data_IF_985003631287
#
_entry.id   IF_985003631287
#
_cell.length_a   1.000
_cell.length_b   1.000
_cell.length_c   1.000
_cell.angle_alpha   90.00
_cell.angle_beta   90.00
_cell.angle_gamma   90.00
#
_symmetry.space_group_name_H-M   'P 1'
#
loop_
_entity.id
_entity.type
_entity.pdbx_description
1 polymer ?
#
# COMPACT_ATOMS: atom_id res chain seq x y z
N UNK A 1 1.24 19.15 27.77
CA UNK A 1 1.37 17.96 27.34
C UNK A 1 1.80 17.88 25.90
N UNK A 2 2.61 16.95 25.62
CA UNK A 2 3.12 16.82 24.39
C UNK A 2 2.19 16.30 22.94
N UNK A 3 1.96 16.64 22.26
CA UNK A 3 0.93 16.16 21.44
C UNK A 3 1.91 16.00 19.77
N UNK A 4 1.35 14.52 19.10
CA UNK A 4 1.78 14.03 18.15
C UNK A 4 1.52 14.19 16.76
N UNK A 5 1.33 14.66 15.92
CA UNK A 5 0.87 14.70 14.82
C UNK A 5 1.76 13.59 13.92
N UNK A 6 0.67 13.02 12.70
CA UNK A 6 0.34 12.30 12.01
C UNK A 6 -0.39 12.58 10.92
N UNK A 7 0.13 12.40 9.49
CA UNK A 7 -0.28 12.73 8.06
C UNK A 7 -0.18 11.70 7.10
N UNK A 8 -1.12 11.21 6.52
CA UNK A 8 -0.82 10.22 6.10
C UNK A 8 -1.56 10.76 4.42
N UNK A 9 -0.57 11.09 3.51
CA UNK A 9 -0.99 12.38 1.85
C UNK A 9 -1.12 11.00 0.66
N UNK A 10 -2.73 11.05 0.46
CA UNK A 10 -2.54 10.36 -0.33
C UNK A 10 -3.49 11.09 -1.32
N UNK A 11 -3.36 10.88 -2.91
CA UNK A 11 -3.64 11.60 -3.91
C UNK A 11 -5.20 12.39 -3.88
N UNK A 12 -5.93 11.23 -3.47
CA UNK A 12 -7.65 11.73 -3.23
C UNK A 12 -7.54 12.39 -2.18
N UNK A 13 -7.15 11.95 -0.82
CA UNK A 13 -7.36 12.00 0.37
C UNK A 13 -6.18 12.13 1.48
N UNK A 14 -6.03 13.22 2.29
CA UNK A 14 -5.32 13.27 3.19
C UNK A 14 -5.88 13.14 4.97
N UNK A 15 -4.97 12.35 5.31
CA UNK A 15 -5.40 11.90 6.65
C UNK A 15 -4.80 12.34 7.70
N UNK A 16 -5.21 13.10 8.47
CA UNK A 16 -4.52 13.69 9.84
C UNK A 16 -5.06 13.43 10.75
N UNK A 17 -4.16 13.08 11.98
CA UNK A 17 -4.54 12.74 13.47
C UNK A 17 -3.73 13.32 14.24
N UNK A 18 -3.92 13.67 15.49
CA UNK A 18 -3.48 14.43 16.72
C UNK A 18 -3.47 13.80 17.86
N UNK A 19 -2.67 13.36 18.98
CA UNK A 19 -2.77 12.72 20.09
C UNK A 19 -1.89 12.98 21.26
N UNK A 20 -2.36 12.55 22.37
CA UNK A 20 -1.47 12.71 23.52
C UNK A 20 -0.29 11.81 23.68
N UNK A 21 0.39 11.71 24.44
CA UNK A 21 2.01 11.03 24.85
C UNK A 21 1.32 9.67 25.49
N UNK A 22 0.46 9.40 25.01
CA UNK A 22 -0.43 7.99 25.88
C UNK A 22 -0.94 7.03 24.74
N UNK A 23 -0.98 6.24 25.55
CA UNK A 23 -1.84 5.01 24.38
C UNK A 23 -3.56 5.90 24.86
N UNK A 24 -3.58 6.12 23.70
CA UNK A 24 -5.91 6.61 24.13
C UNK A 24 -5.96 7.28 22.90
N UNK A 25 -7.54 7.59 22.57
CA UNK A 25 -8.09 8.30 21.45
C UNK A 25 -7.28 8.92 21.38
N UNK A 26 -7.43 9.69 20.15
CA UNK A 26 -7.04 10.87 19.36
C UNK A 26 -7.81 12.13 20.19
N UNK A 27 -7.02 13.24 20.26
CA UNK A 27 -7.64 14.32 19.84
C UNK A 27 -8.00 14.57 18.82
N UNK A 28 -8.23 14.65 18.28
CA UNK A 28 -8.57 14.55 16.78
C UNK A 28 -8.42 13.77 15.43
N UNK A 29 -9.00 12.98 14.89
CA UNK A 29 -8.52 12.53 13.64
C UNK A 29 -9.44 12.91 12.56
N UNK A 30 -9.20 13.33 10.91
CA UNK A 30 -9.86 13.59 10.14
C UNK A 30 -9.33 13.34 8.84
N UNK A 31 -10.51 12.90 7.98
CA UNK A 31 -10.30 13.11 6.07
C UNK A 31 -10.23 14.08 5.81
N UNK A 32 -9.22 14.61 5.11
CA UNK A 32 -9.64 16.11 3.92
C UNK A 32 -9.42 15.40 2.80
N UNK A 33 -10.22 16.07 1.88
CA UNK A 33 -10.29 15.74 0.00
C UNK A 33 -8.89 16.70 -0.10
N UNK A 34 -8.09 15.83 -1.07
CA UNK A 34 -6.43 16.55 -1.17
C UNK A 34 -6.85 17.93 -2.32
N UNK A 35 -7.76 18.04 -2.92
CA UNK A 35 -8.02 18.52 -4.01
C UNK A 35 -8.43 19.97 -3.53
N UNK A 36 -9.18 19.86 -2.54
CA UNK A 36 -9.52 20.94 -1.97
C UNK A 36 -8.60 22.26 -1.03
N UNK A 37 -7.30 21.65 -1.64
CA UNK A 37 -6.35 22.54 -0.54
C UNK A 37 -5.05 22.67 -1.71
N UNK A 38 -4.45 24.07 -1.42
CA UNK A 38 -3.34 23.96 -2.76
C UNK A 38 -2.30 23.70 -2.04
N UNK A 39 -1.87 22.93 -0.48
CA UNK A 39 -1.31 22.58 -0.11
C UNK A 39 -1.33 21.90 1.32
N UNK A 40 -0.04 21.44 1.95
CA UNK A 40 -0.51 20.55 3.22
C UNK A 40 -0.36 22.03 4.70
N UNK A 41 0.25 22.91 4.51
CA UNK A 41 -0.07 24.21 5.41
C UNK A 41 -1.11 24.33 5.32
N UNK A 42 -1.69 24.42 4.76
CA UNK A 42 -3.28 24.85 4.88
C UNK A 42 -3.88 24.16 5.46
N UNK A 43 -3.95 23.22 4.87
CA UNK A 43 -4.55 21.89 5.64
C UNK A 43 -4.26 21.78 7.06
N UNK A 44 -2.87 21.82 7.64
CA UNK A 44 -2.48 21.87 8.62
C UNK A 44 -3.07 23.07 9.56
N UNK A 45 -3.19 24.12 8.70
CA UNK A 45 -4.16 25.71 9.88
C UNK A 45 -5.17 25.22 10.01
N UNK A 46 -5.81 24.67 9.44
CA UNK A 46 -7.52 24.35 9.36
C UNK A 46 -7.48 22.88 10.26
N UNK A 47 -6.73 21.75 10.46
CA UNK A 47 -7.39 20.82 11.64
C UNK A 47 -6.68 21.28 12.65
N UNK A 48 -5.16 22.44 12.64
CA UNK A 48 -4.60 22.37 14.42
C UNK A 48 -5.51 23.64 14.82
N UNK A 49 -6.54 24.40 14.36
CA UNK A 49 -7.67 25.14 14.91
C UNK A 49 -8.59 24.65 15.35
N UNK A 50 -9.25 23.33 14.49
CA UNK A 50 -10.07 22.45 14.89
C UNK A 50 -10.10 21.88 15.69
N UNK A 51 -8.60 21.26 16.22
CA UNK A 51 -8.22 20.60 17.57
C UNK A 51 -7.78 21.18 18.62
N UNK A 52 -7.70 22.69 18.52
CA UNK A 52 -7.79 23.45 19.30
C UNK A 52 -6.12 23.64 20.31
N UNK A 53 -5.38 22.96 19.88
CA UNK A 53 -3.76 23.28 20.05
C UNK A 53 -2.91 23.50 19.29
N UNK A 54 -2.02 24.10 19.69
CA UNK A 54 -0.87 24.88 18.96
C UNK A 54 0.62 24.35 19.50
N UNK A 55 0.70 23.27 20.55
CA UNK A 55 1.58 22.79 21.29
C UNK A 55 1.80 20.85 20.28
N UNK A 56 2.84 21.20 19.07
CA UNK A 56 2.96 20.04 19.20
C UNK A 56 4.62 19.39 18.88
N UNK A 57 4.69 18.58 19.66
CA UNK A 57 6.20 17.90 20.14
C UNK A 57 6.96 17.52 18.93
N UNK A 58 6.40 16.63 18.27
CA UNK A 58 6.73 15.78 17.15
C UNK A 58 5.24 15.64 15.99
N UNK A 59 5.95 15.77 14.59
CA UNK A 59 5.14 15.47 13.49
C UNK A 59 6.05 14.05 12.57
N UNK A 60 4.67 13.61 11.82
CA UNK A 60 5.26 12.76 10.85
C UNK A 60 4.57 12.89 9.85
N UNK A 61 5.01 13.20 8.82
CA UNK A 61 4.31 13.25 7.09
C UNK A 61 4.68 11.86 6.51
N UNK A 62 3.44 10.96 5.97
CA UNK A 62 4.03 9.75 5.16
C UNK A 62 3.35 10.25 3.42
N UNK A 63 4.06 10.22 2.64
CA UNK A 63 4.40 10.55 1.76
C UNK A 63 4.26 10.18 0.52
N UNK A 64 3.24 9.56 -0.51
CA UNK A 64 3.40 8.88 -1.78
C UNK A 64 4.66 9.43 -2.41
N UNK A 65 5.18 8.58 -2.88
CA UNK A 65 6.72 8.63 -3.56
C UNK A 65 8.30 8.26 -3.04
N UNK A 66 9.24 9.00 -3.82
CA UNK A 66 10.54 8.97 -2.86
C UNK A 66 10.62 9.65 -2.41
N UNK A 67 10.97 9.61 -1.06
CA UNK A 67 11.74 10.39 0.33
C UNK A 67 13.09 10.51 0.26
N UNK A 68 13.55 11.95 -0.07
CA UNK A 68 14.97 12.01 -0.28
C UNK A 68 15.29 13.88 0.88
N UNK A 69 15.79 13.71 1.88
CA UNK A 69 15.99 14.70 2.34
C UNK A 69 14.59 15.46 3.39
N UNK A 70 14.57 17.18 3.47
CA UNK A 70 13.62 17.59 4.18
C UNK A 70 12.85 18.32 2.98
N UNK A 71 12.86 17.80 2.01
CA UNK A 71 11.54 18.74 0.83
C UNK A 71 11.22 17.91 -0.51
N UNK A 72 10.15 17.54 -0.31
CA UNK A 72 9.49 16.23 -1.05
C UNK A 72 8.33 17.06 -2.38
N UNK A 73 8.88 16.62 -3.37
CA UNK A 73 7.64 17.00 -4.10
C UNK A 73 6.68 15.93 -4.52
N UNK A 74 5.31 16.05 -4.28
CA UNK A 74 4.84 14.99 -4.76
C UNK A 74 4.27 14.29 -6.17
N UNK A 75 3.92 13.09 -6.37
CA UNK A 75 4.12 12.68 -7.57
C UNK A 75 2.43 12.47 -7.96
N UNK A 76 1.35 12.64 -7.18
CA UNK A 76 0.12 12.22 -7.55
C UNK A 76 -0.42 13.97 -6.95
N UNK A 77 0.16 14.88 -6.29
CA UNK A 77 -0.36 16.36 -6.47
C UNK A 77 1.21 17.18 -6.80
N UNK A 78 0.18 18.53 -7.35
CA UNK A 78 1.22 19.56 -7.41
C UNK A 78 1.70 20.24 -6.50
N UNK A 79 1.72 19.18 -4.94
CA UNK A 79 2.39 19.79 -3.77
C UNK A 79 4.12 19.55 -3.24
N UNK A 80 4.56 20.70 -3.06
CA UNK A 80 5.58 20.52 -2.48
C UNK A 80 5.31 20.15 -1.21
N UNK A 81 6.11 19.83 0.20
CA UNK A 81 6.47 19.22 1.41
C UNK A 81 8.02 19.93 1.91
N UNK A 82 7.93 20.96 2.69
CA UNK A 82 9.13 21.42 3.02
C UNK A 82 9.25 21.53 4.74
N UNK A 83 9.66 20.30 5.05
CA UNK A 83 9.65 20.36 6.35
C UNK A 83 10.13 21.19 7.58
N UNK A 84 11.19 21.97 6.96
CA UNK A 84 11.81 23.39 7.67
C UNK A 84 10.51 24.56 7.91
N UNK A 85 9.82 24.48 6.51
CA UNK A 85 9.29 25.34 6.13
C UNK A 85 7.64 25.19 7.09
N UNK A 86 7.39 24.16 7.32
CA UNK A 86 6.36 23.55 7.98
C UNK A 86 7.07 23.68 10.01
N UNK A 87 7.75 23.38 10.11
CA UNK A 87 8.74 23.19 11.06
C UNK A 87 8.79 25.02 11.76
N UNK A 88 9.32 25.97 10.91
CA UNK A 88 9.05 27.64 11.62
C UNK A 88 7.80 27.93 11.87
N UNK A 89 6.70 27.31 10.88
CA UNK A 89 5.43 27.97 10.13
C UNK A 89 4.47 27.66 11.65
N UNK A 90 4.55 26.49 12.20
CA UNK A 90 3.52 25.51 12.93
C UNK A 90 4.43 25.70 14.37
N UNK A 91 5.45 25.86 14.62
CA UNK A 91 6.61 25.91 15.73
C UNK A 91 6.60 24.12 16.47
N UNK A 92 6.73 23.63 15.12
CA UNK A 92 7.15 22.22 15.42
C UNK A 92 8.80 21.79 15.63
N UNK A 93 9.27 21.47 16.66
CA UNK A 93 10.43 21.12 16.36
C UNK A 93 11.32 20.28 15.85
N UNK A 94 9.96 18.77 15.88
CA UNK A 94 10.68 17.76 15.48
C UNK A 94 9.90 17.07 14.33
N UNK A 95 10.28 17.22 12.85
CA UNK A 95 9.37 17.06 11.52
C UNK A 95 10.09 15.67 11.34
N UNK A 96 9.33 14.45 10.80
CA UNK A 96 10.33 13.49 9.59
C UNK A 96 9.28 13.78 8.56
N UNK A 97 9.73 13.82 7.17
CA UNK A 97 9.31 12.82 5.95
C UNK A 97 9.36 11.40 5.98
N UNK A 98 8.70 10.97 5.31
CA UNK A 98 8.35 9.15 5.20
C UNK A 98 7.70 8.92 4.01
N UNK A 99 8.41 7.96 3.57
CA UNK A 99 7.42 7.71 2.57
C UNK A 99 6.35 6.62 2.98
N UNK A 100 5.56 6.53 1.92
CA UNK A 100 4.09 6.24 2.35
C UNK A 100 4.24 4.42 3.21
N UNK A 101 4.82 3.54 2.11
CA UNK A 101 4.98 2.18 2.48
C UNK A 101 6.23 2.18 3.44
N UNK A 102 6.98 3.13 3.95
CA UNK A 102 7.93 2.96 5.48
C UNK A 102 6.85 3.59 6.10
N UNK A 103 6.06 4.25 5.88
CA UNK A 103 4.44 4.22 7.12
C UNK A 103 3.63 3.06 7.57
N UNK A 104 3.57 2.71 6.53
CA UNK A 104 2.58 1.30 6.21
C UNK A 104 3.82 -0.01 7.31
N UNK A 105 5.20 0.28 6.81
CA UNK A 105 6.00 -0.65 7.72
C UNK A 105 5.79 -0.45 9.24
N UNK A 106 6.32 0.49 10.02
CA UNK A 106 6.37 1.24 11.07
C UNK A 106 4.77 0.81 11.76
N UNK A 107 3.23 0.73 11.00
CA UNK A 107 2.38 0.36 11.18
C UNK A 107 2.27 -1.16 11.31
N UNK A 108 2.72 -2.00 11.19
CA UNK A 108 2.90 -3.42 11.74
C UNK A 108 2.86 -3.99 12.88
N UNK A 109 3.67 -2.92 13.16
CA UNK A 109 4.12 -3.01 14.99
C UNK A 109 2.64 -2.71 15.96
N UNK A 110 1.78 -1.93 15.29
CA UNK A 110 0.46 -1.66 16.24
C UNK A 110 -0.34 -2.41 16.26
N UNK A 111 -0.46 -3.52 15.07
CA UNK A 111 -1.54 -4.20 14.52
C UNK A 111 -1.96 -4.68 15.38
N UNK A 112 -3.29 -5.21 16.01
CA UNK A 112 -4.06 -5.94 16.17
C UNK A 112 -4.57 -7.20 15.80
N UNK A 113 -4.82 -8.24 16.26
CA UNK A 113 -4.94 -9.36 15.78
C UNK A 113 -6.30 -9.27 14.67
N UNK A 114 -7.28 -8.87 15.19
CA UNK A 114 -8.58 -8.42 14.39
C UNK A 114 -8.02 -7.34 12.78
N UNK A 115 -7.30 -6.85 13.15
CA UNK A 115 -6.41 -5.83 12.06
C UNK A 115 -5.99 -7.12 10.95
N UNK A 116 -5.86 -8.16 10.87
CA UNK A 116 -4.89 -9.36 10.16
C UNK A 116 -6.11 -10.32 9.73
N UNK A 117 -6.07 -10.92 8.52
CA UNK A 117 -6.78 -11.68 7.75
C UNK A 117 -5.28 -12.93 7.58
N UNK A 118 -5.59 -13.96 8.22
CA UNK A 118 -4.41 -14.97 7.98
C UNK A 118 -4.96 -15.46 6.73
N UNK A 119 -3.84 -15.83 5.72
CA UNK A 119 -3.86 -16.39 4.50
C UNK A 119 -3.28 -18.00 4.89
N UNK A 120 -1.98 -17.87 5.57
CA UNK A 120 -0.80 -19.26 5.73
C UNK A 120 -0.51 -18.80 7.35
N UNK A 121 -0.59 -19.63 8.59
CA UNK A 121 -0.10 -19.32 10.42
C UNK A 121 1.42 -19.28 9.80
N UNK A 122 1.97 -20.17 8.99
CA UNK A 122 3.85 -20.38 9.11
C UNK A 122 4.29 -21.25 10.21
N UNK A 123 5.54 -21.04 10.18
CA UNK A 123 6.18 -20.98 11.89
C UNK A 123 6.52 -19.58 11.95
N UNK A 124 6.31 -18.55 12.53
CA UNK A 124 6.27 -17.30 12.87
C UNK A 124 7.77 -17.44 13.93
N UNK A 125 8.94 -16.79 13.41
CA UNK A 125 10.12 -16.35 14.01
C UNK A 125 9.67 -14.90 15.28
N UNK A 126 10.11 -14.86 16.30
CA UNK A 126 10.02 -13.68 17.30
C UNK A 126 11.54 -13.18 16.56
N UNK A 127 11.02 -12.02 16.17
CA UNK A 127 12.08 -10.68 15.73
C UNK A 127 12.91 -10.94 14.62
N UNK A 128 11.73 -11.97 13.96
CA UNK A 128 12.46 -12.56 12.18
C UNK A 128 11.83 -11.15 11.19
N UNK A 129 13.12 -11.30 9.97
CA UNK A 129 12.63 -10.71 9.11
C UNK A 129 10.85 -10.33 8.60
N UNK A 130 10.89 -8.80 8.48
CA UNK A 130 9.33 -9.23 8.55
C UNK A 130 9.07 -8.42 6.64
N UNK A 131 8.34 -8.62 5.59
CA UNK A 131 7.80 -7.90 4.64
C UNK A 131 6.46 -7.32 4.60
N UNK A 132 6.20 -5.94 4.07
CA UNK A 132 5.48 -5.17 3.44
C UNK A 132 5.31 -5.34 2.24
N UNK A 133 3.88 -5.57 1.62
CA UNK A 133 4.10 -5.40 0.25
C UNK A 133 2.37 -4.38 -0.21
N UNK A 134 2.11 -4.18 -0.73
CA UNK A 134 0.55 -3.61 -0.87
C UNK A 134 -0.06 -3.15 -2.36
N UNK A 135 -0.64 -3.16 -2.87
CA UNK A 135 -1.53 -2.60 -4.41
C UNK A 135 -1.83 -1.70 -4.22
N UNK A 136 -2.48 -0.37 -4.81
CA UNK A 136 -3.26 0.86 -4.67
C UNK A 136 -2.77 1.60 -6.08
N UNK A 137 -2.60 2.81 -5.83
CA UNK A 137 -2.44 3.41 -7.24
C UNK A 137 -1.33 3.06 -7.77
N UNK A 138 0.22 2.61 -6.98
CA UNK A 138 1.22 1.76 -7.22
C UNK A 138 1.35 0.87 -6.63
N UNK A 139 2.64 0.16 -6.16
CA UNK A 139 3.09 -1.34 -5.76
C UNK A 139 3.81 -1.01 -4.74
N UNK A 140 3.52 -0.71 -3.62
CA UNK A 140 4.70 -0.67 -2.58
C UNK A 140 5.11 -1.56 -1.76
N UNK A 141 6.59 -1.63 -1.37
CA UNK A 141 7.46 -2.49 -0.53
C UNK A 141 8.10 -2.41 0.11
N UNK A 142 8.07 -2.64 1.35
CA UNK A 142 9.47 -1.74 2.30
C UNK A 142 9.30 -3.38 3.03
N UNK A 143 10.40 -3.76 3.73
CA UNK A 143 11.17 -4.59 4.73
C UNK A 143 11.60 -4.57 6.08
N UNK A 144 11.31 -5.18 7.37
CA UNK A 144 11.26 -4.74 8.77
C UNK A 144 12.88 -5.71 8.83
N UNK A 145 13.49 -4.98 9.61
CA UNK A 145 14.89 -5.97 10.17
C UNK A 145 14.68 -5.47 12.16
N UNK A 146 14.68 -6.51 12.55
CA UNK A 146 14.81 -6.20 14.08
C UNK A 146 16.31 -5.78 14.54
N UNK A 147 16.33 -4.82 14.84
CA UNK A 147 17.27 -4.04 15.50
C UNK A 147 16.82 -3.41 16.96
N UNK A 148 18.16 -3.48 17.71
CA UNK A 148 18.14 -2.03 18.85
C UNK A 148 17.10 -2.39 19.70
N UNK A 149 16.31 -3.30 20.20
CA UNK A 149 14.92 -3.49 20.46
C UNK A 149 13.66 -3.44 20.21
N UNK A 150 14.10 -2.74 18.81
CA UNK A 150 12.55 -2.75 17.47
C UNK A 150 12.80 -2.95 16.17
N UNK A 151 11.40 -2.62 15.59
CA UNK A 151 12.05 -3.47 14.06
C UNK A 151 12.27 -1.85 13.14
N UNK A 152 13.38 -1.80 12.45
CA UNK A 152 13.63 -0.59 11.64
C UNK A 152 12.83 -1.16 10.23
N UNK A 153 12.53 -0.02 9.62
CA UNK A 153 11.81 -0.02 8.42
C UNK A 153 13.11 -0.14 7.14
N UNK A 154 12.91 -0.38 6.16
CA UNK A 154 13.61 -0.50 5.26
C UNK A 154 12.90 -0.08 3.74
N UNK A 155 12.34 1.16 3.52
CA UNK A 155 11.25 1.63 2.20
C UNK A 155 12.53 0.87 0.94
N UNK A 156 11.40 0.39 0.10
CA UNK A 156 11.94 -0.48 -1.03
C UNK A 156 11.21 0.25 -2.59
N UNK A 157 11.35 0.09 -3.44
CA UNK A 157 11.50 0.69 -4.68
C UNK A 157 10.99 -1.01 -5.68
N UNK A 158 10.61 -1.71 -4.51
CA UNK A 158 10.61 -3.53 -5.42
C UNK A 158 9.77 -3.69 -5.95
N UNK A 159 8.18 -2.58 -6.21
CA UNK A 159 7.36 -2.44 -7.31
C UNK A 159 7.84 -2.35 -8.54
N UNK A 160 8.66 -1.88 -8.57
CA UNK A 160 9.32 -1.48 -10.23
C UNK A 160 10.35 -2.39 -10.53
N UNK A 161 10.48 -4.11 -9.59
CA UNK A 161 11.13 -5.10 -10.65
C UNK A 161 10.42 -4.91 -11.88
N UNK A 162 11.28 -5.72 -12.78
CA UNK A 162 10.51 -6.36 -14.17
C UNK A 162 9.72 -7.56 -13.55
N UNK A 163 8.40 -7.35 -14.39
CA UNK A 163 7.79 -8.53 -14.46
C UNK A 163 8.19 -9.51 -15.24
N UNK A 164 8.15 -11.38 -14.14
CA UNK A 164 8.69 -12.14 -14.75
C UNK A 164 7.33 -13.13 -15.22
N UNK A 165 6.51 -13.47 -16.53
CA UNK A 165 5.41 -14.28 -16.37
C UNK A 165 6.21 -15.39 -16.03
N UNK A 166 4.66 -16.49 -15.71
CA UNK A 166 4.96 -17.49 -15.12
C UNK A 166 4.38 -18.87 -16.20
N UNK A 167 3.15 -17.99 -17.12
CA UNK A 167 3.05 -19.07 -18.17
C UNK A 167 2.63 -18.19 -19.12
N UNK A 168 1.91 -18.72 -20.37
CA UNK A 168 2.44 -18.10 -21.91
C UNK A 168 0.97 -16.91 -22.16
N UNK A 169 -0.05 -16.67 -20.98
CA UNK A 169 -1.03 -15.99 -20.98
C UNK A 169 -0.45 -14.38 -20.40
N UNK A 170 0.53 -14.71 -18.97
CA UNK A 170 1.26 -14.06 -18.80
C UNK A 170 2.18 -13.06 -19.70
N UNK A 171 2.74 -14.13 -20.45
CA UNK A 171 3.61 -13.58 -21.61
C UNK A 171 3.25 -13.06 -22.92
N UNK A 172 2.07 -12.93 -23.01
CA UNK A 172 1.49 -12.66 -23.67
C UNK A 172 0.78 -11.15 -23.19
N UNK A 173 0.39 -10.95 -22.10
CA UNK A 173 0.01 -9.92 -21.33
C UNK A 173 1.77 -9.28 -21.18
N UNK A 174 2.60 -9.21 -21.31
CA UNK A 174 4.05 -8.48 -20.91
C UNK A 174 4.15 -7.94 -22.69
N UNK A 175 4.19 -8.86 -23.53
CA UNK A 175 4.56 -8.22 -24.70
C UNK A 175 3.19 -6.91 -25.65
N UNK A 176 1.78 -7.20 -24.91
CA UNK A 176 0.82 -6.34 -24.89
C UNK A 176 1.37 -4.41 -23.87
N UNK A 177 1.83 -5.45 -22.92
CA UNK A 177 2.33 -3.91 -22.27
C UNK A 177 3.55 -3.46 -22.65
N UNK A 178 4.41 -4.23 -23.37
CA UNK A 178 5.59 -3.72 -24.03
C UNK A 178 5.22 -2.82 -24.86
N UNK A 179 4.61 -2.92 -25.80
CA UNK A 179 3.68 -1.87 -27.10
C UNK A 179 4.12 -0.28 -26.22
N UNK A 180 3.25 -0.34 -24.90
CA UNK A 180 3.11 0.81 -24.25
C UNK A 180 4.14 1.41 -23.60
N UNK A 181 4.92 0.86 -22.93
CA UNK A 181 6.06 0.75 -21.73
C UNK A 181 7.30 0.28 -22.49
N UNK A 182 8.11 1.17 -22.09
CA UNK A 182 9.32 0.22 -22.77
C UNK A 182 9.75 -0.72 -21.44
N UNK A 183 9.53 -0.32 -20.35
CA UNK A 183 10.02 -1.11 -19.27
C UNK A 183 8.99 -1.34 -18.54
N UNK A 184 8.46 -2.98 -18.28
CA UNK A 184 6.88 -3.13 -18.10
C UNK A 184 7.51 -3.90 -16.26
N UNK A 185 7.11 -3.37 -15.18
CA UNK A 185 7.69 -3.46 -13.92
C UNK A 185 6.23 -4.27 -13.41
N UNK A 186 6.25 -4.88 -12.36
CA UNK A 186 5.04 -5.58 -11.49
C UNK A 186 4.05 -4.61 -10.94
N UNK A 187 4.23 -3.43 -10.56
CA UNK A 187 3.48 -2.09 -10.96
C UNK A 187 2.34 -2.33 -11.90
N UNK A 188 3.18 -2.02 -13.17
CA UNK A 188 2.09 -2.28 -14.18
C UNK A 188 0.96 -3.22 -14.39
N UNK A 189 1.02 -4.03 -13.40
CA UNK A 189 0.13 -5.27 -13.54
C UNK A 189 -0.48 -5.18 -11.58
N UNK A 190 0.61 -5.40 -11.10
CA UNK A 190 0.12 -5.26 -9.79
C UNK A 190 -0.17 -3.92 -9.14
N UNK A 191 -1.66 -3.44 -9.37
CA UNK A 191 -2.01 -1.92 -9.00
C UNK A 191 -3.73 -1.52 -9.56
N UNK A 192 -3.95 -0.13 -9.24
CA UNK A 192 -5.78 -0.22 -9.71
C UNK A 192 -5.56 -0.11 -11.17
N UNK A 193 -4.25 0.80 -12.09
CA UNK A 193 -4.11 0.85 -13.16
C UNK A 193 -3.59 -0.17 -14.06
N UNK A 194 -2.96 -1.51 -12.87
CA UNK A 194 -2.54 -2.61 -13.47
C UNK A 194 -4.20 -3.52 -13.97
N UNK A 195 -4.94 -3.78 -13.14
CA UNK A 195 -6.00 -4.37 -13.45
C UNK A 195 -6.71 -4.06 -14.17
N UNK A 196 -6.91 -2.09 -14.95
CA UNK A 196 -7.39 -2.17 -15.91
C UNK A 196 -6.29 -2.47 -17.20
N UNK A 197 -5.17 -2.29 -16.94
CA UNK A 197 -4.39 -2.77 -18.04
C UNK A 197 -4.30 -4.49 -18.68
N UNK A 198 -4.57 -4.98 -17.39
CA UNK A 198 -4.81 -6.81 -17.75
C UNK A 198 -6.43 -7.12 -18.50
N UNK A 199 -7.07 -6.08 -18.03
CA UNK A 199 -8.92 -6.48 -18.46
C UNK A 199 -8.86 -5.45 -19.97
N UNK A 200 -7.87 -4.53 -20.34
CA UNK A 200 -7.56 -4.32 -22.09
C UNK A 200 -7.04 -4.98 -22.70
N UNK A 201 -5.74 -6.02 -22.20
CA UNK A 201 -5.14 -6.96 -22.77
C UNK A 201 -6.41 -7.94 -23.34
N UNK A 202 -7.21 -8.32 -21.89
CA UNK A 202 -8.35 -9.48 -22.37
C UNK A 202 -9.03 -9.43 -23.60
N UNK A 203 -9.50 -8.19 -23.68
CA UNK A 203 -10.49 -7.44 -24.50
C UNK A 203 -9.84 -7.13 -25.66
N UNK A 204 -8.81 -6.37 -26.07
CA UNK A 204 -8.21 -6.21 -26.93
C UNK A 204 -7.49 -7.98 -28.13
N UNK A 205 -7.10 -8.54 -27.35
CA UNK A 205 -6.52 -9.93 -27.71
C UNK A 205 -7.57 -10.68 -27.89
N UNK A 206 -9.25 -10.67 -27.84
CA UNK A 206 -10.17 -11.15 -28.28
C UNK A 206 -10.34 -12.51 -27.03
N UNK A 207 -10.02 -12.38 -25.61
CA UNK A 207 -9.92 -13.38 -25.10
C UNK A 207 -11.51 -13.10 -23.68
N UNK A 208 -11.86 -12.20 -23.91
CA UNK A 208 -13.45 -11.54 -23.49
C UNK A 208 -13.89 -10.55 -24.04
N UNK A 209 -15.28 -10.60 -24.13
CA UNK A 209 -16.07 -9.39 -24.59
C UNK A 209 -16.71 -8.84 -23.20
N UNK A 210 -16.34 -6.92 -23.18
CA UNK A 210 -17.37 -6.65 -21.45
C UNK A 210 -19.00 -6.43 -22.36
N UNK A 211 -19.64 -6.33 -20.80
CA UNK A 211 -21.22 -5.84 -21.41
C UNK A 211 -20.76 -4.41 -21.47
N UNK A 212 -22.12 -4.20 -22.06
CA UNK A 212 -22.13 -2.67 -22.06
C UNK A 212 -22.37 -2.10 -20.58
N UNK A 213 -22.82 -2.43 -19.83
CA UNK A 213 -23.16 -2.25 -18.30
C UNK A 213 -21.49 -1.91 -17.78
N UNK A 214 -21.00 -2.87 -17.56
CA UNK A 214 -19.00 -2.92 -17.38
C UNK A 214 -18.46 -1.58 -17.98
N UNK A 215 -18.77 -1.60 -19.27
CA UNK A 215 -18.07 -0.16 -20.10
C UNK A 215 -18.85 1.32 -19.57
N UNK A 216 -20.02 1.42 -19.53
CA UNK A 216 -20.49 2.30 -18.85
C UNK A 216 -20.14 2.61 -17.24
N UNK A 217 -19.83 1.70 -16.35
CA UNK A 217 -19.35 1.83 -14.73
C UNK A 217 -18.24 1.89 -14.94
N UNK A 218 -17.53 1.33 -15.71
CA UNK A 218 -15.81 2.27 -16.01
C UNK A 218 -15.47 3.70 -16.20
N UNK A 219 -16.39 3.66 -17.04
CA UNK A 219 -16.14 5.63 -17.51
C UNK A 219 -16.89 6.48 -16.52
N UNK A 220 -18.00 6.10 -15.35
CA UNK A 220 -18.54 6.92 -14.36
C UNK A 220 -17.64 7.10 -13.36
N UNK A 221 -16.61 6.29 -13.08
CA UNK A 221 -15.93 6.45 -12.10
C UNK A 221 -14.17 5.69 -11.62
N UNK A 222 -13.97 4.92 -10.77
CA UNK A 222 -12.85 4.26 -10.54
C UNK A 222 -12.69 3.03 -11.35
N UNK A 223 -12.54 2.68 -12.43
CA UNK A 223 -12.01 2.11 -13.17
C UNK A 223 -12.20 0.61 -12.51
N UNK A 224 -11.07 0.43 -12.07
CA UNK A 224 -10.26 -0.47 -11.22
C UNK A 224 -11.58 -1.14 -10.01
N UNK A 225 -12.13 0.03 -9.50
CA UNK A 225 -13.11 -1.07 -8.76
C UNK A 225 -14.36 -0.98 -9.26
N UNK A 226 -15.02 -0.42 -10.49
CA UNK A 226 -15.94 -1.16 -10.90
C UNK A 226 -15.44 -2.77 -11.57
N UNK A 227 -14.60 -2.75 -12.08
CA UNK A 227 -13.64 -4.27 -12.31
C UNK A 227 -13.55 -5.19 -11.10
N UNK A 228 -13.02 -4.42 -10.39
CA UNK A 228 -13.46 -5.33 -9.11
C UNK A 228 -14.69 -5.69 -8.49
N UNK A 229 -15.66 -4.91 -8.72
CA UNK A 229 -17.52 -5.33 -7.67
C UNK A 229 -17.87 -6.02 -9.32
N UNK A 230 -17.76 -6.01 -10.55
CA UNK A 230 -18.14 -6.83 -11.64
C UNK A 230 -17.73 -8.16 -11.51
N UNK A 231 -16.06 -8.19 -11.45
CA UNK A 231 -15.83 -9.73 -11.04
C UNK A 231 -16.21 -10.51 -10.02
N UNK A 232 -16.37 -9.58 -8.47
CA UNK A 232 -17.03 -10.36 -7.52
C UNK A 232 -18.54 -10.46 -7.23
N UNK A 233 -19.26 -9.83 -8.43
CA UNK A 233 -20.59 -10.19 -8.75
C UNK A 233 -21.10 -11.51 -9.31
N UNK A 234 -19.86 -11.88 -10.12
CA UNK A 234 -20.08 -13.23 -10.92
C UNK A 234 -20.86 -13.10 -11.82
N UNK A 235 -20.94 -12.17 -12.73
CA UNK A 235 -22.00 -11.64 -13.81
C UNK A 235 -20.99 -11.41 -14.93
N UNK A 236 -20.06 -11.12 -14.75
CA UNK A 236 -18.90 -10.48 -15.37
C UNK A 236 -17.71 -11.45 -15.97
N UNK A 237 -18.03 -12.12 -16.87
CA UNK A 237 -16.24 -12.91 -17.37
C UNK A 237 -15.35 -12.76 -17.36
N UNK A 238 -14.74 -11.60 -18.08
CA UNK A 238 -13.97 -10.44 -18.26
C UNK A 238 -13.46 -10.14 -17.34
N UNK A 239 -14.15 -9.33 -16.61
CA UNK A 239 -13.78 -9.06 -15.38
C UNK A 239 -13.34 -9.98 -14.11
N UNK A 240 -13.78 -11.35 -13.87
CA UNK A 240 -13.36 -12.62 -13.07
C UNK A 240 -12.52 -12.54 -13.60
N UNK A 241 -11.79 -12.84 -14.87
CA UNK A 241 -10.64 -13.26 -15.43
C UNK A 241 -9.52 -12.58 -15.32
N UNK A 242 -9.69 -11.45 -16.06
CA UNK A 242 -8.53 -10.09 -14.99
C UNK A 242 -8.41 -10.00 -13.63
N UNK A 243 -9.68 -9.98 -12.97
CA UNK A 243 -8.76 -10.20 -11.19
C UNK A 243 -8.30 -11.75 -11.16
N UNK A 244 -8.38 -12.81 -11.39
CA UNK A 244 -8.02 -13.69 -11.17
C UNK A 244 -6.63 -14.10 -12.03
N UNK A 245 -6.22 -13.39 -13.22
CA UNK A 245 -4.93 -13.01 -13.39
C UNK A 245 -3.83 -11.93 -12.88
N UNK A 246 -4.88 -11.21 -12.11
CA UNK A 246 -4.21 -10.19 -11.54
C UNK A 246 -3.41 -10.84 -9.70
N UNK A 247 -5.03 -11.65 -9.78
CA UNK A 247 -4.02 -12.35 -8.25
C UNK A 247 -3.04 -13.26 -8.39
N UNK A 248 -3.00 -13.72 -9.66
CA UNK A 248 -2.00 -14.76 -9.37
C UNK A 248 -0.44 -14.29 -9.94
N UNK A 249 -0.55 -13.10 -10.38
CA UNK A 249 0.63 -12.45 -10.59
C UNK A 249 1.16 -12.05 -9.04
N UNK A 250 -0.33 -11.41 -8.34
CA UNK A 250 0.32 -10.48 -7.78
C UNK A 250 1.17 -11.61 -6.17
N UNK A 251 0.50 -12.84 -5.98
CA UNK A 251 0.61 -14.16 -5.19
C UNK A 251 2.08 -13.90 -5.50
N UNK A 252 2.90 -14.72 -6.93
CA UNK A 252 3.72 -14.61 -7.41
C UNK A 252 4.68 -13.72 -7.17
N UNK A 253 4.55 -12.34 -7.46
CA UNK A 253 5.24 -11.66 -6.72
C UNK A 253 6.04 -11.32 -5.50
N UNK A 254 4.82 -11.59 -4.50
CA UNK A 254 4.64 -12.07 -2.87
C UNK A 254 5.56 -13.22 -2.63
N UNK A 255 5.43 -13.98 -3.56
CA UNK A 255 6.41 -15.08 -3.25
C UNK A 255 8.06 -15.15 -3.79
N UNK A 256 8.31 -14.10 -4.71
CA UNK A 256 9.35 -13.50 -5.04
C UNK A 256 10.46 -12.60 -4.10
N UNK A 257 9.27 -12.00 -3.17
CA UNK A 257 9.71 -11.38 -2.40
C UNK A 257 10.03 -12.02 -0.85
N UNK A 258 9.05 -13.19 -0.80
CA UNK A 258 9.61 -13.99 0.07
C UNK A 258 10.97 -14.77 -0.07
N UNK A 259 11.35 -15.06 -1.44
CA UNK A 259 12.40 -15.82 -1.13
C UNK A 259 13.82 -14.94 -1.05
N UNK A 260 13.48 -13.78 -1.54
CA UNK A 260 14.72 -12.45 -1.35
C UNK A 260 15.01 -11.83 -0.01
N UNK A 261 13.51 -11.78 1.17
CA UNK A 261 13.93 -11.58 2.04
C UNK A 261 13.73 -12.47 3.30
N UNK A 262 13.19 -13.61 2.87
CA UNK A 262 13.12 -14.97 4.16
C UNK A 262 12.53 -14.04 5.43
N UNK A 263 11.19 -14.03 5.39
CA UNK A 263 10.26 -13.01 5.85
C UNK A 263 9.78 -13.57 7.11
N UNK A 264 10.53 -14.50 8.13
CA UNK A 264 10.28 -15.83 9.27
C UNK A 264 9.65 -14.66 10.49
N UNK A 265 9.05 -13.49 10.10
CA UNK A 265 9.02 -12.53 11.30
C UNK A 265 6.98 -12.15 10.30
N UNK A 266 7.32 -12.73 9.69
CA UNK A 266 5.35 -12.28 8.58
C UNK A 266 5.50 -11.49 7.59
N UNK A 267 4.73 -12.29 6.21
CA UNK A 267 4.41 -10.87 5.38
C UNK A 267 2.91 -10.89 5.01
N UNK A 268 2.78 -9.30 5.32
CA UNK A 268 2.11 -8.23 5.68
C UNK A 268 1.62 -7.71 4.02
N UNK A 269 0.48 -8.65 3.62
CA UNK A 269 -0.31 -7.69 2.30
C UNK A 269 -1.21 -6.98 2.70
N UNK A 270 -0.57 -5.25 2.58
CA UNK A 270 -1.67 -4.16 2.48
C UNK A 270 -2.01 -3.59 1.60
N UNK A 271 -2.39 -2.18 1.67
CA UNK A 271 -3.11 -1.84 0.50
C UNK A 271 -4.95 -1.39 0.33
N UNK A 272 -5.55 -1.13 -0.08
CA UNK A 272 -6.84 -0.90 -0.40
C UNK A 272 -6.94 -1.90 -0.86
N UNK A 273 -6.33 -2.47 -1.95
CA UNK A 273 -7.12 -3.65 -3.13
C UNK A 273 -6.92 -4.28 -2.31
N UNK A 274 -5.81 -5.11 -1.34
CA UNK A 274 -5.36 -6.37 -0.78
C UNK A 274 -7.03 -6.95 0.21
N UNK A 275 -7.34 -5.91 0.37
CA UNK A 275 -8.45 -5.58 1.62
C UNK A 275 -9.71 -5.92 1.06
N UNK A 276 -10.09 -5.23 -0.38
CA UNK A 276 -11.32 -5.54 -1.11
C UNK A 276 -11.49 -7.14 -1.47
N UNK A 277 -10.50 -7.06 -1.87
CA UNK A 277 -10.39 -8.76 -2.72
C UNK A 277 -9.64 -9.96 -1.79
N UNK A 278 -9.72 -9.90 -0.80
CA UNK A 278 -9.54 -10.94 0.15
C UNK A 278 -10.22 -11.93 -0.04
N UNK A 279 -11.53 -11.79 -0.33
CA UNK A 279 -12.26 -13.43 -0.47
C UNK A 279 -11.54 -14.17 -1.65
N UNK A 280 -11.39 -12.51 -2.87
CA UNK A 280 -10.38 -13.70 -4.14
C UNK A 280 -9.46 -14.56 -3.96
N UNK A 281 -8.48 -13.86 -2.98
CA UNK A 281 -7.28 -14.25 -2.89
C UNK A 281 -7.11 -15.65 -1.85
N UNK A 282 -8.37 -15.46 -0.95
CA UNK A 282 -8.49 -16.64 -0.34
C UNK A 282 -9.03 -18.32 -1.36
N UNK A 283 -10.02 -17.90 -2.52
CA UNK A 283 -10.03 -18.85 -3.75
C UNK A 283 -8.55 -20.10 -3.67
N UNK A 284 -7.79 -19.26 -3.19
CA UNK A 284 -6.26 -20.39 -3.60
C UNK A 284 -6.13 -19.76 -4.99
N UNK A 285 -5.87 -18.80 -5.88
CA UNK A 285 -5.03 -18.76 -7.21
C UNK A 285 -3.79 -18.15 -6.74
N UNK A 286 -4.15 -16.86 -5.76
CA UNK A 286 -2.90 -16.51 -5.48
C UNK A 286 -2.04 -17.25 -4.54
N UNK A 287 -2.41 -18.09 -3.39
CA UNK A 287 -1.65 -18.75 -2.76
C UNK A 287 -0.78 -19.97 -3.79
N UNK A 288 -1.66 -20.47 -4.79
CA UNK A 288 -0.90 -21.60 -5.44
C UNK A 288 -0.21 -20.66 -6.21
N UNK A 289 0.25 -19.53 -6.56
CA UNK A 289 1.02 -19.01 -7.66
C UNK A 289 2.62 -17.73 -6.67
N UNK A 290 2.18 -17.89 -4.95
CA UNK A 290 3.09 -17.26 -3.62
C UNK A 290 3.62 -18.72 -3.52
N UNK A 291 3.28 -19.92 -3.73
CA UNK A 291 3.65 -21.32 -3.09
C UNK A 291 4.64 -21.89 -4.10
N UNK A 292 4.73 -21.46 -5.63
CA UNK A 292 5.25 -21.96 -6.47
C UNK A 292 6.49 -21.25 -6.88
N UNK A 293 7.53 -22.00 -6.32
CA UNK A 293 9.15 -21.46 -5.62
C UNK A 293 9.80 -22.85 -6.04
N UNK A 294 9.08 -24.04 -6.90
CA UNK A 294 10.08 -25.14 -7.01
C UNK A 294 10.46 -25.95 -5.62
N UNK A 295 11.93 -26.39 -6.13
CA UNK A 295 12.16 -26.76 -4.88
C UNK A 295 12.16 -26.16 -3.69
N UNK A 296 11.89 -24.74 -3.62
CA UNK A 296 11.69 -23.84 -2.17
C UNK A 296 10.20 -23.70 -1.84
N UNK A 297 9.00 -24.53 -2.46
CA UNK A 297 7.88 -24.33 -1.89
C UNK A 297 7.95 -25.13 -0.22
N UNK A 298 8.54 -25.74 -0.02
CA UNK A 298 8.56 -26.05 0.93
C UNK A 298 8.85 -25.10 2.00
N UNK A 299 10.13 -24.40 2.11
CA UNK A 299 10.42 -23.11 2.70
C UNK A 299 9.67 -22.32 2.92
N UNK A 300 8.52 -21.15 1.58
CA UNK A 300 7.10 -20.94 1.53
C UNK A 300 6.20 -21.03 2.43
N UNK A 301 6.33 -22.62 2.14
CA UNK A 301 4.91 -22.61 3.56
C UNK A 301 5.22 -22.78 4.94
N UNK A 302 6.19 -22.69 5.23
CA UNK A 302 6.44 -21.99 6.64
C UNK A 302 6.23 -20.68 7.42
N UNK A 303 6.32 -19.83 6.11
CA UNK A 303 6.41 -18.52 6.25
C UNK A 303 4.91 -17.93 6.33
N UNK A 304 4.78 -17.01 8.10
CA UNK A 304 3.43 -16.35 8.09
C UNK A 304 3.04 -15.29 6.84
N UNK A 305 1.83 -15.45 6.46
CA UNK A 305 0.93 -14.71 5.29
C UNK A 305 0.01 -14.05 6.04
N UNK A 306 -0.44 -12.90 6.03
CA UNK A 306 -1.48 -11.90 6.21
C UNK A 306 -1.95 -10.76 5.48
N UNK A 307 -3.27 -10.74 5.07
CA UNK A 307 -3.97 -9.38 4.60
C UNK A 307 -4.19 -8.36 5.89
N UNK A 308 -3.57 -7.19 5.44
CA UNK A 308 -3.91 -6.22 6.66
C UNK A 308 -5.24 -5.67 6.20
N UNK A 309 -6.00 -5.85 7.03
CA UNK A 309 -7.46 -5.06 6.99
C UNK A 309 -7.68 -3.98 7.13
N UNK A 310 -6.92 -2.90 8.18
CA UNK A 310 -7.01 -1.76 8.77
C UNK A 310 -6.66 -0.83 7.77
N UNK A 311 -7.65 0.16 7.10
CA UNK A 311 -7.10 0.78 6.41
C UNK A 311 -6.21 2.20 6.55
N UNK A 312 -6.22 2.30 7.95
CA UNK A 312 -5.48 3.26 8.62
C UNK A 312 -4.04 2.76 8.94
N UNK A 313 -3.48 2.03 8.37
CA UNK A 313 -2.07 1.66 8.81
C UNK A 313 -1.39 2.24 8.44
N UNK A 314 -0.86 3.39 7.62
CA UNK A 314 0.08 4.11 7.33
C UNK A 314 0.16 5.11 8.21
N UNK A 315 -1.34 6.38 8.46
CA UNK A 315 -1.59 7.00 9.73
C UNK A 315 -0.90 6.10 10.91
N UNK A 316 -1.34 5.05 11.33
CA UNK A 316 -0.81 4.44 12.25
C UNK A 316 0.20 4.52 12.60
N UNK A 317 0.97 4.17 11.35
CA UNK A 317 2.55 4.04 11.13
C UNK A 317 3.44 5.12 11.39
N UNK A 318 2.83 6.43 11.05
CA UNK A 318 2.97 7.99 10.92
C UNK A 318 2.97 7.92 12.11
N UNK A 319 2.02 8.11 12.95
CA UNK A 319 2.01 8.10 14.50
C UNK A 319 2.85 7.82 15.32
N UNK A 320 3.14 6.00 15.33
CA UNK A 320 3.98 6.04 15.82
C UNK A 320 6.09 6.12 15.25
N UNK A 321 5.96 6.22 14.18
CA UNK A 321 7.13 7.43 13.37
C UNK A 321 7.56 8.87 14.47
N UNK A 322 6.23 9.20 14.44
CA UNK A 322 6.12 10.26 15.10
C UNK A 322 6.65 11.05 16.92
N UNK A 323 5.80 10.02 17.20
CA UNK A 323 6.24 9.59 19.25
C UNK A 323 7.69 8.81 19.34
N UNK A 324 8.35 8.00 18.37
CA UNK A 324 9.70 7.73 18.11
C UNK A 324 10.79 8.63 18.26
N UNK A 325 10.26 10.01 18.03
CA UNK A 325 11.19 11.13 18.00
C UNK A 325 11.86 11.92 19.08
N UNK A 326 11.24 11.14 20.19
CA UNK A 326 11.07 12.35 21.45
C UNK A 326 11.87 10.32 22.56
#
# INVERSE_FOLDING_TARGET
MNHFLACDVGGTKTLLRISAAGEGEPLLQKSYPSADYTGLAEMLDDFLREAGTSSVAAACFALAGPVSGRRVKLTNLPWEVDADALAARFAIPRISLINDFEAVGHGIAVLQPDDLLTLQPGAPQAQGVRVVVGAGTGLGVAWLSWQDGGYAVHPSEGGHMDFAPADATQYALLQHLQQHHGHVSYERIVSGPGLVAIFEFLRDSGRGSPSAQLIAAMGEGDAAEALTRFAQQGDEPIAQIALDLFVRVYGAFVGNLALIALPRGGIYVAGGIAAKIAATMQRGDFMRAFHDKGRYTGLIETLPLHIVTNPQIGLLGASLAARRMI
#
